data_IF_702978826593
#
_entry.id   IF_702978826593
#
_cell.length_a   1.000
_cell.length_b   1.000
_cell.length_c   1.000
_cell.angle_alpha   90.00
_cell.angle_beta   90.00
_cell.angle_gamma   90.00
#
_symmetry.space_group_name_H-M   'P 1'
#
loop_
_entity.id
_entity.type
_entity.pdbx_description
1 polymer ?
#
# COMPACT_ATOMS: atom_id res chain seq x y z
N UNK A 1 33.83 24.93 3.85
CA UNK A 1 33.52 24.61 5.00
C UNK A 1 32.00 23.97 5.34
N UNK A 2 32.33 22.84 5.77
CA UNK A 2 30.97 22.67 6.00
C UNK A 2 30.17 22.53 7.20
N UNK A 3 28.70 23.31 7.33
CA UNK A 3 27.92 24.04 8.64
C UNK A 3 27.58 22.63 8.88
N UNK A 4 27.37 21.26 8.84
CA UNK A 4 26.85 19.93 9.59
C UNK A 4 27.49 20.35 10.78
N UNK A 5 26.68 19.58 11.63
CA UNK A 5 27.05 19.67 13.17
C UNK A 5 26.97 21.07 13.87
N UNK A 6 26.69 22.08 13.36
CA UNK A 6 27.22 23.45 13.99
C UNK A 6 25.79 24.20 14.39
N UNK A 7 25.40 24.41 15.74
CA UNK A 7 24.42 25.18 16.14
C UNK A 7 24.31 26.80 16.05
N UNK A 8 25.54 27.23 16.29
CA UNK A 8 25.56 28.22 15.43
C UNK A 8 25.22 29.22 14.12
N UNK A 9 24.39 30.11 14.64
CA UNK A 9 23.63 30.99 12.96
C UNK A 9 22.74 30.37 12.92
N UNK A 10 21.33 29.27 13.34
CA UNK A 10 20.99 28.97 13.28
C UNK A 10 19.43 29.74 13.83
N UNK A 11 18.63 30.54 13.08
CA UNK A 11 17.41 31.08 13.26
C UNK A 11 16.56 30.62 13.93
N UNK A 12 16.81 30.39 15.36
CA UNK A 12 15.86 29.61 16.32
C UNK A 12 14.47 30.39 16.97
N UNK A 13 13.49 29.54 17.31
CA UNK A 13 11.71 29.93 17.34
C UNK A 13 10.56 30.01 15.72
N UNK A 14 11.79 29.75 14.58
CA UNK A 14 11.13 30.29 13.57
C UNK A 14 11.48 28.88 12.33
N UNK A 15 10.34 28.72 10.92
CA UNK A 15 10.20 27.60 10.29
C UNK A 15 11.35 27.35 9.74
N UNK A 16 12.28 28.68 9.55
CA UNK A 16 13.25 29.01 8.99
C UNK A 16 14.76 28.11 9.81
N UNK A 17 14.97 28.58 10.93
CA UNK A 17 15.58 27.41 11.51
C UNK A 17 15.47 26.11 12.21
N UNK A 18 13.70 25.39 11.91
CA UNK A 18 13.53 23.97 11.93
C UNK A 18 14.20 23.48 10.19
N UNK A 19 14.64 24.29 9.40
CA UNK A 19 14.89 23.76 7.91
C UNK A 19 16.21 23.60 8.39
N UNK A 20 16.98 24.85 8.89
CA UNK A 20 18.36 24.78 9.04
C UNK A 20 19.26 23.38 9.53
N UNK A 21 18.33 23.42 10.97
CA UNK A 21 18.54 21.81 11.96
C UNK A 21 18.48 20.51 10.97
N UNK A 22 17.40 20.40 10.31
CA UNK A 22 17.90 18.90 9.39
C UNK A 22 18.33 19.76 8.60
N UNK A 23 19.07 20.66 7.88
CA UNK A 23 19.88 20.29 6.77
C UNK A 23 21.18 20.12 7.49
N UNK A 24 21.43 20.61 8.49
CA UNK A 24 23.00 20.40 9.80
C UNK A 24 22.68 19.49 9.96
N UNK A 25 21.76 18.65 10.22
CA UNK A 25 21.66 17.37 11.20
C UNK A 25 22.06 17.91 12.84
N UNK A 26 21.63 18.91 13.47
CA UNK A 26 21.70 19.70 14.56
C UNK A 26 19.94 19.12 15.35
N UNK A 27 20.16 18.56 16.45
CA UNK A 27 18.84 18.19 17.19
C UNK A 27 18.02 19.47 17.47
N UNK A 28 16.81 19.35 17.15
CA UNK A 28 15.67 20.31 17.50
C UNK A 28 15.11 19.67 18.90
N UNK A 29 15.59 20.60 20.04
CA UNK A 29 14.55 20.93 21.32
C UNK A 29 13.82 21.75 21.69
N UNK A 30 12.61 21.08 22.62
CA UNK A 30 11.95 22.06 22.31
C UNK A 30 11.89 23.60 23.07
N UNK A 31 13.37 23.20 23.74
CA UNK A 31 13.94 25.33 24.29
C UNK A 31 14.13 25.95 22.82
N UNK A 32 14.80 25.38 21.68
CA UNK A 32 15.03 25.87 20.59
C UNK A 32 13.79 26.62 19.92
N UNK A 33 12.92 26.52 19.99
CA UNK A 33 11.45 26.90 19.66
C UNK A 33 10.86 26.68 18.07
N UNK A 34 11.95 26.14 17.72
CA UNK A 34 11.60 25.95 16.15
C UNK A 34 10.41 24.90 16.02
N UNK A 35 10.18 23.45 16.78
CA UNK A 35 9.15 22.45 16.72
C UNK A 35 8.10 23.38 16.81
N UNK A 36 7.62 24.24 17.87
CA UNK A 36 6.78 25.17 18.02
C UNK A 36 6.05 25.83 16.92
N UNK A 37 7.31 26.46 16.31
CA UNK A 37 7.26 27.36 15.20
C UNK A 37 6.52 26.22 13.70
N UNK A 38 6.99 24.65 13.73
CA UNK A 38 6.53 24.12 13.05
C UNK A 38 4.93 23.17 12.94
N UNK A 39 4.93 23.86 14.43
CA UNK A 39 3.38 23.05 15.01
C UNK A 39 2.37 24.17 14.59
N UNK A 40 2.47 25.46 14.59
CA UNK A 40 1.57 26.53 14.05
C UNK A 40 1.74 26.41 12.62
N UNK A 41 2.77 26.55 12.18
CA UNK A 41 2.46 26.56 10.80
C UNK A 41 1.41 25.31 10.04
N UNK A 42 1.85 24.32 11.04
CA UNK A 42 0.67 22.97 10.22
C UNK A 42 -0.22 22.82 11.35
N UNK A 43 -0.57 23.53 12.26
CA UNK A 43 -1.83 23.83 12.43
C UNK A 43 -2.74 24.65 11.59
N UNK A 44 -2.03 26.18 10.69
CA UNK A 44 -2.09 27.15 10.07
C UNK A 44 -2.92 26.30 8.52
N UNK A 45 -1.40 25.58 8.01
CA UNK A 45 -2.13 24.75 6.72
C UNK A 45 -3.46 23.64 6.89
N UNK A 46 -3.68 23.28 8.42
CA UNK A 46 -4.87 22.17 8.27
C UNK A 46 -6.21 23.48 8.43
N UNK A 47 -5.79 24.31 9.24
CA UNK A 47 -7.11 25.07 9.26
C UNK A 47 -7.70 26.05 7.84
N UNK A 48 -6.51 25.87 7.14
CA UNK A 48 -6.78 26.23 5.87
C UNK A 48 -7.53 25.47 4.68
N UNK A 49 -6.94 23.93 5.03
CA UNK A 49 -7.38 22.96 4.65
C UNK A 49 -8.67 22.81 5.24
N UNK A 50 -9.46 22.96 6.28
CA UNK A 50 -10.60 22.94 6.04
C UNK A 50 -11.26 23.97 5.92
N UNK A 51 -11.31 25.18 5.83
CA UNK A 51 -11.67 26.37 5.10
C UNK A 51 -11.85 26.18 3.77
N UNK A 52 -10.81 25.52 3.24
CA UNK A 52 -10.93 26.34 1.80
C UNK A 52 -11.23 24.67 0.70
N UNK A 53 -12.54 25.84 -0.13
CA UNK A 53 -12.64 24.53 -0.63
C UNK A 53 -11.47 24.79 -1.95
N UNK A 54 -10.53 24.18 -2.14
CA UNK A 54 -9.62 24.24 -2.91
C UNK A 54 -9.88 23.67 -4.40
N UNK A 55 -9.87 24.52 -5.23
CA UNK A 55 -10.39 24.24 -6.84
C UNK A 55 -10.04 22.58 -7.33
N UNK A 56 -8.72 22.18 -6.66
CA UNK A 56 -8.66 20.63 -7.22
C UNK A 56 -9.03 19.77 -6.08
N UNK A 57 -9.78 20.24 -5.06
CA UNK A 57 -10.90 19.07 -4.46
C UNK A 57 -11.91 19.02 -5.05
N UNK A 58 -12.41 20.20 -5.43
CA UNK A 58 -13.52 20.17 -6.28
C UNK A 58 -13.72 19.69 -7.40
N UNK A 59 -12.66 19.77 -8.15
CA UNK A 59 -11.83 18.92 -9.68
C UNK A 59 -12.65 17.61 -9.51
N UNK A 60 -11.84 17.29 -8.46
CA UNK A 60 -11.30 15.47 -8.10
C UNK A 60 -13.28 15.77 -7.75
N UNK A 61 -13.99 16.56 -7.08
CA UNK A 61 -14.90 15.92 -6.97
C UNK A 61 -16.18 16.19 -7.43
N UNK A 62 -15.83 16.73 -8.41
CA UNK A 62 -16.78 17.35 -9.59
C UNK A 62 -16.58 16.60 -11.16
N UNK A 63 -15.02 15.55 -10.83
CA UNK A 63 -14.84 14.43 -12.13
C UNK A 63 -15.19 13.37 -11.71
N UNK A 64 -15.10 13.44 -10.11
CA UNK A 64 -15.89 11.50 -9.85
C UNK A 64 -17.43 12.09 -9.20
N UNK A 65 -18.15 12.96 -9.20
CA UNK A 65 -19.09 13.15 -8.48
C UNK A 65 -19.57 12.92 -7.41
N UNK A 66 -18.41 12.39 -6.80
CA UNK A 66 -18.16 12.72 -4.68
C UNK A 66 -18.40 10.74 -4.58
N UNK A 67 -18.18 10.08 -5.81
CA UNK A 67 -18.53 8.44 -5.74
C UNK A 67 -17.61 7.95 -5.20
N UNK A 68 -16.17 8.66 -4.92
CA UNK A 68 -14.79 8.40 -4.56
C UNK A 68 -14.87 8.72 -2.80
N UNK A 69 -15.56 9.44 -2.50
CA UNK A 69 -16.05 9.80 -1.07
C UNK A 69 -16.55 8.19 -0.10
N UNK A 70 -15.62 7.06 -0.29
CA UNK A 70 -15.89 6.27 0.29
C UNK A 70 -14.66 5.41 0.74
N UNK A 71 -14.59 4.77 1.84
CA UNK A 71 -13.86 3.34 2.48
C UNK A 71 -13.42 2.64 1.17
N UNK A 72 -12.52 2.39 0.90
CA UNK A 72 -12.44 1.43 -0.80
C UNK A 72 -12.90 0.14 -0.46
N UNK A 73 -13.54 -0.01 -1.11
CA UNK A 73 -14.58 -0.98 -1.47
C UNK A 73 -13.55 -1.95 -0.63
N UNK A 74 -14.26 -3.02 0.18
CA UNK A 74 -14.01 -3.86 1.01
C UNK A 74 -13.73 -4.67 -0.18
N UNK A 75 -12.02 -5.34 0.13
CA UNK A 75 -11.59 -6.03 -0.83
C UNK A 75 -12.88 -7.79 -0.94
N UNK A 76 -13.17 -7.68 -2.03
CA UNK A 76 -14.09 -8.86 -1.81
C UNK A 76 -12.94 -9.99 -1.34
N UNK A 77 -13.31 -11.19 -0.58
CA UNK A 77 -12.75 -11.92 -0.15
C UNK A 77 -13.28 -13.03 -0.61
N UNK A 78 -13.49 -13.16 -1.96
CA UNK A 78 -13.94 -14.67 -2.82
C UNK A 78 -13.04 -15.35 -1.84
N UNK A 79 -13.98 -16.23 -1.33
CA UNK A 79 -13.36 -17.86 -1.16
C UNK A 79 -12.55 -18.44 -2.28
N UNK A 80 -11.32 -18.86 -1.95
CA UNK A 80 -10.09 -19.33 -2.88
C UNK A 80 -9.68 -20.20 -2.15
N UNK A 81 -8.78 -21.38 -3.25
CA UNK A 81 -8.48 -22.64 -2.89
C UNK A 81 -9.59 -23.91 -2.48
N UNK A 82 -9.37 -24.73 -0.85
CA UNK A 82 -10.05 -25.08 -0.93
C UNK A 82 -11.95 -24.41 -0.32
N UNK A 83 -11.77 -23.32 -0.05
CA UNK A 83 -13.33 -23.24 0.42
C UNK A 83 -13.73 -22.67 -0.93
N UNK A 84 -13.30 -22.01 -1.86
CA UNK A 84 -13.86 -21.86 -3.24
C UNK A 84 -15.45 -22.90 -3.35
N UNK A 85 -16.45 -21.97 -3.61
CA UNK A 85 -17.36 -22.91 -3.85
C UNK A 85 -17.69 -23.82 -5.20
N UNK A 86 -16.86 -23.25 -6.11
CA UNK A 86 -17.09 -23.42 -7.99
C UNK A 86 -16.61 -25.37 -8.19
N UNK A 87 -17.04 -25.51 -8.27
CA UNK A 87 -17.34 -27.36 -8.42
C UNK A 87 -16.32 -27.26 -9.69
N UNK A 88 -15.41 -28.50 -8.62
CA UNK A 88 -13.98 -28.99 -9.31
C UNK A 88 -12.72 -27.97 -9.33
N UNK A 89 -12.85 -27.01 -8.63
CA UNK A 89 -11.76 -25.67 -8.46
C UNK A 89 -11.03 -26.69 -7.59
N UNK A 90 -9.50 -27.01 -7.96
CA UNK A 90 -8.66 -27.29 -6.93
C UNK A 90 -8.22 -28.64 -7.21
N UNK A 91 -8.82 -29.26 -8.11
CA UNK A 91 -8.90 -30.89 -8.54
C UNK A 91 -7.76 -31.44 -9.30
N UNK A 92 -6.99 -32.07 -8.77
CA UNK A 92 -5.99 -32.75 -9.39
C UNK A 92 -6.24 -32.79 -11.00
N UNK A 93 -5.21 -32.17 -11.71
CA UNK A 93 -5.17 -32.58 -12.95
C UNK A 93 -5.23 -33.35 -13.98
N UNK A 94 -4.06 -34.26 -13.38
CA UNK A 94 -4.12 -35.69 -13.56
C UNK A 94 -4.74 -36.59 -14.29
N UNK A 95 -4.09 -36.86 -15.54
CA UNK A 95 -5.25 -37.95 -16.16
C UNK A 95 -6.83 -37.49 -16.79
N UNK A 96 -6.84 -35.93 -16.70
CA UNK A 96 -8.06 -35.66 -17.58
C UNK A 96 -7.60 -34.26 -18.47
N UNK A 97 -8.79 -33.55 -19.17
CA UNK A 97 -8.68 -33.08 -20.11
C UNK A 97 -8.27 -31.68 -19.38
N UNK A 98 -7.94 -31.17 -20.00
CA UNK A 98 -8.08 -29.03 -19.82
C UNK A 98 -9.66 -28.86 -18.79
N UNK A 99 -9.33 -28.20 -18.31
CA UNK A 99 -11.17 -27.36 -17.51
C UNK A 99 -11.38 -26.61 -18.27
N UNK A 100 -12.52 -26.42 -18.14
CA UNK A 100 -13.42 -25.42 -19.12
C UNK A 100 -12.76 -24.15 -19.41
N UNK A 101 -13.36 -23.14 -20.61
CA UNK A 101 -12.97 -21.91 -21.40
C UNK A 101 -12.16 -21.15 -19.63
N UNK A 102 -11.05 -20.50 -19.76
CA UNK A 102 -10.56 -19.96 -18.93
C UNK A 102 -10.03 -20.56 -17.24
N UNK A 103 -10.90 -21.33 -17.18
CA UNK A 103 -9.52 -22.25 -16.07
C UNK A 103 -7.93 -21.95 -16.49
N UNK A 104 -7.39 -21.92 -14.91
CA UNK A 104 -5.73 -22.02 -15.20
C UNK A 104 -5.50 -23.15 -14.34
N UNK A 105 -4.51 -24.10 -15.11
CA UNK A 105 -3.96 -25.40 -14.92
C UNK A 105 -2.49 -24.83 -14.07
N UNK A 106 -2.70 -25.54 -13.05
CA UNK A 106 -1.20 -24.55 -12.08
C UNK A 106 -0.47 -25.52 -12.08
N UNK A 107 0.93 -25.87 -12.26
CA UNK A 107 1.94 -27.18 -12.08
C UNK A 107 3.06 -25.86 -12.14
N UNK A 108 3.57 -26.61 -10.62
CA UNK A 108 5.36 -25.96 -10.54
C UNK A 108 6.09 -26.97 -10.37
N UNK A 109 7.26 -26.90 -11.41
CA UNK A 109 8.27 -27.67 -11.27
C UNK A 109 9.40 -28.02 -10.20
N UNK A 110 9.14 -29.35 -10.32
CA UNK A 110 9.79 -29.52 -8.37
C UNK A 110 8.93 -29.59 -7.07
N UNK A 111 7.82 -29.44 -7.51
CA UNK A 111 6.83 -29.30 -6.61
C UNK A 111 6.48 -30.97 -5.62
N UNK A 112 6.30 -31.23 -5.24
CA UNK A 112 5.28 -32.07 -4.46
C UNK A 112 3.75 -32.54 -4.58
N UNK A 113 3.56 -31.04 -5.22
CA UNK A 113 2.12 -30.95 -5.22
C UNK A 113 1.41 -31.31 -6.94
N UNK A 114 0.14 -32.23 -6.71
CA UNK A 114 -0.15 -32.02 -8.62
C UNK A 114 -0.30 -31.35 -8.85
N UNK A 115 -0.25 -31.57 -10.48
CA UNK A 115 -1.21 -30.37 -10.43
C UNK A 115 -2.42 -30.10 -10.57
N UNK A 116 -2.87 -29.13 -10.78
CA UNK A 116 -4.14 -28.96 -10.19
C UNK A 116 -4.91 -27.36 -11.09
N UNK A 117 -6.13 -28.00 -11.82
CA UNK A 117 -7.16 -26.85 -12.33
C UNK A 117 -7.68 -25.95 -11.38
N UNK A 118 -7.45 -24.91 -11.83
CA UNK A 118 -8.32 -23.35 -11.28
C UNK A 118 -9.61 -22.82 -11.81
N UNK A 119 -10.51 -22.08 -11.19
CA UNK A 119 -11.75 -21.70 -11.62
C UNK A 119 -11.53 -20.48 -12.12
N UNK A 120 -10.43 -19.75 -11.47
CA UNK A 120 -10.14 -18.04 -11.40
C UNK A 120 -8.45 -18.23 -11.33
N UNK A 121 -8.05 -16.81 -11.79
CA UNK A 121 -6.51 -16.17 -11.14
C UNK A 121 -6.23 -16.16 -9.88
N UNK A 122 -7.23 -16.01 -9.15
CA UNK A 122 -7.03 -15.85 -7.50
C UNK A 122 -7.14 -17.23 -6.99
N UNK A 123 -7.85 -18.34 -7.41
CA UNK A 123 -7.17 -19.83 -6.92
C UNK A 123 -6.32 -20.63 -7.72
N UNK A 124 -5.61 -19.63 -8.69
CA UNK A 124 -4.62 -20.17 -9.54
C UNK A 124 -3.43 -19.58 -8.68
N UNK A 125 -3.41 -18.20 -7.87
CA UNK A 125 -2.44 -17.83 -7.57
C UNK A 125 -2.33 -18.44 -6.29
N UNK A 126 -3.43 -19.20 -5.42
CA UNK A 126 -3.67 -19.95 -4.19
C UNK A 126 -2.43 -21.16 -4.55
N UNK A 127 -2.77 -21.86 -5.71
CA UNK A 127 -2.28 -23.34 -5.94
C UNK A 127 -1.34 -22.91 -6.65
N UNK A 128 -0.52 -21.97 -7.01
CA UNK A 128 0.73 -21.70 -6.89
C UNK A 128 1.75 -21.57 -5.98
N UNK A 129 1.53 -20.68 -5.04
CA UNK A 129 1.48 -20.55 -3.41
C UNK A 129 1.93 -21.66 -2.48
N UNK A 130 0.79 -22.82 -3.03
CA UNK A 130 0.61 -23.82 -2.40
C UNK A 130 2.15 -25.22 -3.05
N UNK A 131 1.77 -24.93 -3.93
CA UNK A 131 3.03 -25.86 -4.61
C UNK A 131 4.83 -24.99 -4.39
N UNK A 132 4.58 -23.66 -4.34
CA UNK A 132 5.76 -23.44 -3.89
C UNK A 132 5.58 -23.50 -1.92
N UNK A 133 4.91 -23.62 -1.76
CA UNK A 133 5.66 -23.97 -0.43
C UNK A 133 6.05 -25.66 0.10
N UNK A 134 5.51 -26.28 -1.15
CA UNK A 134 5.94 -28.20 -1.01
C UNK A 134 6.72 -28.78 -2.31
N UNK A 135 7.82 -27.39 -2.27
CA UNK A 135 9.07 -28.28 -3.27
C UNK A 135 9.51 -29.56 -2.73
N UNK A 136 9.95 -30.43 -3.54
CA UNK A 136 9.98 -31.60 -3.81
C UNK A 136 11.68 -31.36 -3.18
N UNK A 137 12.34 -32.16 -2.22
CA UNK A 137 13.82 -31.77 -1.58
C UNK A 137 14.70 -32.45 -2.68
#
# INVERSE_FOLDING_TARGET
>A
MSVIGKTEGIDHGTLRGYRQHRYRKVDTTEECGCLKALRDENAKKTAARTTDSSPGRNARQQWNGGALRGTSRREANLPTGADCPTTHCGQDAAGHSPGPRGWVRVHVAGSAEPARDYCSGSCATYGIALAELRMAA
#
